data_IF_173259746391
#
_entry.id   IF_173259746391
#
_cell.length_a   1.000
_cell.length_b   1.000
_cell.length_c   1.000
_cell.angle_alpha   90.00
_cell.angle_beta   90.00
_cell.angle_gamma   90.00
#
_symmetry.space_group_name_H-M   'P 1'
#
loop_
_entity.id
_entity.type
_entity.pdbx_description
1 polymer ?
#
# COMPACT_ATOMS: atom_id res chain seq x y z
N UNK A 1 -20.63 0.57 -17.74
CA UNK A 1 -21.24 0.00 -16.59
C UNK A 1 -20.23 1.02 -15.44
N UNK A 2 -20.30 2.32 -15.53
CA UNK A 2 -20.20 2.76 -14.01
C UNK A 2 -20.48 2.06 -12.47
N UNK A 3 -19.28 1.75 -11.71
CA UNK A 3 -19.44 0.95 -10.40
C UNK A 3 -19.69 2.54 -9.37
N UNK A 4 -20.53 2.84 -9.11
CA UNK A 4 -20.82 3.69 -8.09
C UNK A 4 -20.67 3.62 -6.85
N UNK A 5 -19.57 2.77 -6.69
CA UNK A 5 -19.21 1.92 -5.29
C UNK A 5 -17.57 1.52 -5.27
N UNK A 6 -16.74 2.15 -6.36
CA UNK A 6 -15.43 1.77 -6.74
C UNK A 6 -14.91 3.24 -6.20
N UNK A 7 -14.96 3.35 -5.01
CA UNK A 7 -13.76 4.41 -4.32
C UNK A 7 -12.22 4.08 -4.55
N UNK A 8 -12.00 4.90 -5.21
CA UNK A 8 -10.28 4.59 -6.17
C UNK A 8 -9.66 4.91 -5.10
N UNK A 9 -9.13 3.80 -4.02
CA UNK A 9 -8.40 3.65 -2.83
C UNK A 9 -6.86 4.80 -3.22
N UNK A 10 -6.68 4.72 -4.28
CA UNK A 10 -5.40 4.86 -5.23
C UNK A 10 -5.40 7.03 -5.01
N UNK A 11 -6.27 7.32 -5.36
CA UNK A 11 -7.15 8.53 -4.79
C UNK A 11 -7.30 8.97 -3.77
N UNK A 12 -7.83 8.14 -2.64
CA UNK A 12 -7.73 8.85 -1.19
C UNK A 12 -6.53 8.02 -0.52
N UNK A 13 -5.55 7.47 -0.77
CA UNK A 13 -4.24 7.56 -0.06
C UNK A 13 -3.11 8.39 -0.64
N UNK A 14 -3.99 9.21 -1.63
CA UNK A 14 -2.92 10.34 -2.13
C UNK A 14 -3.48 11.48 -1.61
N UNK A 15 -4.98 11.47 -0.87
CA UNK A 15 -5.18 12.81 -0.80
C UNK A 15 -4.14 12.70 1.02
N UNK A 16 -3.84 11.75 1.47
CA UNK A 16 -3.14 11.61 2.78
C UNK A 16 -1.52 12.27 2.45
N UNK A 17 -1.28 12.38 1.51
CA UNK A 17 0.17 13.16 1.01
C UNK A 17 -0.11 14.60 1.48
N UNK A 18 -0.63 15.35 1.15
CA UNK A 18 -1.16 16.80 1.04
C UNK A 18 -1.06 17.03 2.69
N UNK A 19 0.24 18.06 2.93
CA UNK A 19 0.16 18.73 4.33
C UNK A 19 -1.05 19.71 4.78
N UNK A 20 -1.89 19.35 5.16
CA UNK A 20 -2.85 20.13 5.54
C UNK A 20 -3.26 20.29 7.45
N UNK A 21 -3.50 21.37 8.02
CA UNK A 21 -3.05 21.63 9.72
C UNK A 21 -4.11 22.01 10.38
N UNK A 22 -5.50 21.85 9.18
CA UNK A 22 -6.42 21.16 9.92
C UNK A 22 -7.17 20.53 10.52
N UNK A 23 -7.12 20.60 12.19
CA UNK A 23 -8.06 19.25 12.44
C UNK A 23 -8.80 18.35 12.13
N UNK A 24 -9.84 19.17 11.33
CA UNK A 24 -11.33 18.33 10.60
C UNK A 24 -10.25 17.62 9.71
N UNK A 25 -9.67 17.96 8.81
CA UNK A 25 -8.46 17.40 8.37
C UNK A 25 -7.75 15.85 8.79
N UNK A 26 -7.23 16.45 9.64
CA UNK A 26 -6.52 15.01 10.47
C UNK A 26 -7.73 14.27 10.84
N UNK A 27 -8.33 15.03 11.56
CA UNK A 27 -9.74 13.79 12.17
C UNK A 27 -10.40 13.04 10.69
N UNK A 28 -10.33 13.77 9.78
CA UNK A 28 -10.82 12.45 8.57
C UNK A 28 -9.74 11.76 8.05
N UNK A 29 -8.72 12.07 7.91
CA UNK A 29 -7.61 10.71 7.42
C UNK A 29 -7.22 10.00 8.67
N UNK A 30 -7.63 10.36 10.04
CA UNK A 30 -7.59 9.18 11.06
C UNK A 30 -9.00 8.07 10.79
N UNK A 31 -9.95 8.13 10.57
CA UNK A 31 -10.60 7.92 9.94
C UNK A 31 -10.88 6.92 9.04
N UNK A 32 -10.50 7.87 7.73
CA UNK A 32 -9.94 6.57 6.85
C UNK A 32 -8.88 5.79 7.13
N UNK A 33 -7.97 5.74 7.75
CA UNK A 33 -6.96 5.06 8.39
C UNK A 33 -7.41 3.70 8.88
N UNK A 34 -8.39 3.82 9.88
CA UNK A 34 -9.29 3.24 10.88
C UNK A 34 -10.41 1.92 9.91
N UNK A 35 -10.86 3.02 9.02
CA UNK A 35 -11.40 2.38 7.90
C UNK A 35 -10.87 1.34 7.09
N UNK A 36 -9.65 1.27 6.79
CA UNK A 36 -8.92 0.70 5.66
C UNK A 36 -8.96 -1.00 6.49
N UNK A 37 -9.37 -1.77 6.17
CA UNK A 37 -9.16 -3.33 6.39
C UNK A 37 -8.51 -4.08 5.23
N UNK A 38 -7.65 -4.93 5.56
CA UNK A 38 -6.30 -5.10 4.78
C UNK A 38 -7.52 -6.39 4.13
N UNK A 39 -8.35 -6.41 3.10
CA UNK A 39 -8.94 -6.82 1.67
C UNK A 39 -8.52 -8.71 1.68
N UNK A 40 -7.06 -8.14 1.51
CA UNK A 40 -6.04 -9.37 1.70
C UNK A 40 -4.92 -9.56 1.46
N UNK A 41 -4.19 -10.42 2.56
CA UNK A 41 -2.77 -10.80 2.38
C UNK A 41 -2.65 -11.66 1.29
N UNK A 42 -1.59 -10.92 0.40
CA UNK A 42 -0.91 -11.53 -0.77
C UNK A 42 0.33 -12.26 0.06
N UNK A 43 0.14 -13.98 0.24
CA UNK A 43 0.90 -14.51 0.61
C UNK A 43 2.30 -15.03 0.15
N UNK A 44 2.55 -14.39 -1.02
CA UNK A 44 3.66 -14.96 -1.44
C UNK A 44 3.84 -13.30 -2.63
N UNK A 45 5.22 -13.37 -2.21
CA UNK A 45 5.96 -12.31 -2.56
C UNK A 45 7.00 -13.20 -3.07
N UNK A 46 7.81 -13.02 -4.17
CA UNK A 46 9.33 -13.92 -4.65
C UNK A 46 10.07 -12.68 -5.28
N UNK A 47 10.85 -12.06 -4.80
CA UNK A 47 11.81 -11.31 -4.83
C UNK A 47 13.32 -11.87 -5.75
N UNK A 48 13.27 -11.28 -6.42
CA UNK A 48 14.43 -12.16 -7.79
C UNK A 48 15.65 -11.08 -8.78
N UNK A 49 16.50 -11.23 -8.46
CA UNK A 49 17.72 -10.80 -9.20
C UNK A 49 18.13 -11.29 -10.48
N UNK A 50 18.87 -10.61 -11.40
CA UNK A 50 19.73 -11.34 -12.61
C UNK A 50 20.80 -11.46 -11.75
N UNK A 51 21.72 -12.31 -11.90
CA UNK A 51 23.12 -12.60 -11.88
C UNK A 51 24.12 -11.93 -12.79
N UNK A 52 25.73 -11.80 -12.94
CA UNK A 52 26.69 -11.84 -13.72
C UNK A 52 26.16 -12.44 -15.10
N UNK A 53 25.48 -13.40 -14.90
CA UNK A 53 25.16 -14.48 -16.60
C UNK A 53 23.97 -14.60 -16.55
N UNK A 54 23.09 -13.64 -15.61
CA UNK A 54 21.74 -13.20 -16.38
C UNK A 54 20.79 -14.35 -15.98
N UNK A 55 21.38 -15.66 -14.71
CA UNK A 55 19.85 -16.24 -14.21
C UNK A 55 19.25 -15.39 -13.11
N UNK A 56 18.13 -15.35 -13.13
CA UNK A 56 17.29 -14.93 -12.01
C UNK A 56 17.39 -15.83 -10.87
N UNK A 57 17.95 -15.19 -9.58
CA UNK A 57 18.13 -15.55 -8.01
C UNK A 57 17.12 -15.31 -7.11
N UNK A 58 16.58 -15.95 -6.44
CA UNK A 58 16.21 -15.08 -5.25
C UNK A 58 16.98 -14.58 -4.36
N UNK A 59 16.35 -13.57 -4.15
CA UNK A 59 16.69 -12.85 -2.81
C UNK A 59 16.12 -13.63 -1.02
N UNK A 60 16.68 -13.86 -0.24
CA UNK A 60 16.45 -13.87 0.99
C UNK A 60 15.86 -12.43 1.32
N UNK A 61 14.74 -12.38 1.94
CA UNK A 61 14.35 -11.51 2.75
C UNK A 61 14.00 -11.61 4.09
N UNK A 62 14.76 -11.03 4.80
CA UNK A 62 14.23 -11.03 6.23
C UNK A 62 13.25 -9.99 6.51
N UNK A 63 11.94 -10.49 6.66
CA UNK A 63 10.56 -9.61 6.61
C UNK A 63 10.33 -9.52 7.97
N UNK A 64 10.71 -10.51 9.00
CA UNK A 64 10.55 -10.39 10.57
C UNK A 64 11.64 -9.14 11.03
N UNK A 65 12.57 -8.64 10.80
CA UNK A 65 13.41 -7.73 11.29
C UNK A 65 12.94 -6.43 11.38
N UNK A 66 11.76 -6.07 10.88
CA UNK A 66 11.31 -4.49 10.71
C UNK A 66 9.80 -4.23 11.59
#
# INVERSE_FOLDING_TARGET
MDKEGQLNTGRILSLRRVKIQDERWNRAMEAISESLQVAMSKTYINFREKDKHGKLINIPLDIAAI
#
